data_IF_032624726633
#
_entry.id   IF_032624726633
#
_cell.length_a   1.000
_cell.length_b   1.000
_cell.length_c   1.000
_cell.angle_alpha   90.00
_cell.angle_beta   90.00
_cell.angle_gamma   90.00
#
_symmetry.space_group_name_H-M   'P 1'
#
loop_
_entity.id
_entity.type
_entity.pdbx_description
1 polymer ?
#
# COMPACT_ATOMS: atom_id res chain seq x y z
N UNK A 1 35.08 -24.66 -8.65
CA UNK A 1 34.09 -23.56 -7.87
C UNK A 1 33.35 -23.15 -9.04
N UNK A 2 31.87 -23.33 -8.27
CA UNK A 2 30.52 -23.70 -8.88
C UNK A 2 30.08 -22.24 -8.08
N UNK A 3 29.97 -21.03 -9.78
CA UNK A 3 29.38 -19.56 -8.90
C UNK A 3 27.73 -20.03 -9.18
N UNK A 4 27.43 -20.21 -8.15
CA UNK A 4 25.72 -19.47 -8.00
C UNK A 4 25.01 -18.08 -8.31
N UNK A 5 24.93 -18.22 -9.87
CA UNK A 5 24.27 -17.24 -9.81
C UNK A 5 22.84 -17.24 -9.72
N UNK A 6 22.45 -16.35 -8.60
CA UNK A 6 21.54 -16.11 -8.19
C UNK A 6 20.72 -15.16 -9.70
N UNK A 7 19.35 -15.71 -9.72
CA UNK A 7 18.62 -14.69 -10.51
C UNK A 7 18.25 -13.37 -10.15
N UNK A 8 18.85 -12.23 -10.78
CA UNK A 8 18.80 -11.45 -10.74
C UNK A 8 17.41 -10.89 -11.19
N UNK A 9 16.15 -11.14 -10.75
CA UNK A 9 15.43 -10.45 -11.28
C UNK A 9 15.05 -9.16 -11.51
N UNK A 10 14.49 -9.26 -12.78
CA UNK A 10 13.94 -8.22 -13.43
C UNK A 10 13.36 -7.09 -12.96
N UNK A 11 13.72 -5.74 -12.18
CA UNK A 11 12.96 -4.91 -11.57
C UNK A 11 11.52 -4.90 -12.51
N UNK A 12 10.28 -5.60 -12.27
CA UNK A 12 9.02 -5.35 -12.80
C UNK A 12 8.67 -4.06 -12.55
N UNK A 13 8.75 -2.96 -13.11
CA UNK A 13 8.03 -1.50 -12.86
C UNK A 13 6.56 -1.98 -12.93
N UNK A 14 5.65 -2.21 -11.20
CA UNK A 14 4.81 -2.31 -11.17
C UNK A 14 3.66 -1.22 -11.47
N UNK A 15 3.17 -1.92 -12.75
CA UNK A 15 1.89 -1.09 -12.83
C UNK A 15 1.08 -0.15 -12.19
N UNK A 16 0.59 1.29 -12.26
CA UNK A 16 0.05 1.87 -11.17
C UNK A 16 -1.38 1.23 -11.52
N UNK A 17 -1.69 0.84 -9.79
CA UNK A 17 -3.11 0.39 -10.13
C UNK A 17 -3.69 1.14 -9.08
N UNK A 18 -5.19 1.25 -9.46
CA UNK A 18 -6.30 1.75 -8.69
C UNK A 18 -7.03 1.02 -7.66
N UNK A 19 -7.54 1.35 -6.57
CA UNK A 19 -8.11 0.61 -5.44
C UNK A 19 -9.72 -0.38 -6.02
N UNK A 20 -10.04 0.39 -6.85
CA UNK A 20 -11.13 -0.21 -7.45
C UNK A 20 -11.02 -1.79 -8.23
N UNK A 21 -9.49 -1.59 -9.08
CA UNK A 21 -8.41 -2.44 -9.68
C UNK A 21 -8.30 -3.69 -8.73
N UNK A 22 -7.90 -3.29 -7.69
CA UNK A 22 -7.16 -4.18 -7.04
C UNK A 22 -8.14 -4.69 -5.70
N UNK A 23 -9.63 -4.01 -5.77
CA UNK A 23 -10.82 -5.03 -4.90
C UNK A 23 -11.73 -5.88 -5.85
N UNK A 24 -11.53 -5.37 -7.02
CA UNK A 24 -11.79 -6.40 -8.24
C UNK A 24 -11.29 -7.99 -8.44
N UNK A 25 -9.89 -7.78 -8.35
CA UNK A 25 -9.17 -9.21 -8.51
C UNK A 25 -8.43 -9.60 -7.37
N UNK A 26 -8.65 -9.25 -6.21
CA UNK A 26 -7.60 -9.36 -4.66
C UNK A 26 -6.92 -10.62 -5.18
N UNK A 27 -7.19 -11.43 -5.49
CA UNK A 27 -6.73 -12.89 -5.85
C UNK A 27 -5.27 -12.85 -6.44
N UNK A 28 -5.16 -12.10 -7.73
CA UNK A 28 -4.05 -11.60 -8.34
C UNK A 28 -2.76 -11.13 -7.71
N UNK A 29 -3.59 -10.40 -6.94
CA UNK A 29 -2.40 -8.69 -6.51
C UNK A 29 -1.96 -9.78 -4.68
N UNK A 30 -2.86 -10.76 -4.43
CA UNK A 30 -2.17 -11.44 -3.11
C UNK A 30 -0.72 -12.02 -2.68
N UNK A 31 -0.02 -11.48 -2.01
CA UNK A 31 1.05 -11.31 -1.44
C UNK A 31 2.37 -10.92 -2.93
N UNK A 32 1.68 -10.49 -3.57
CA UNK A 32 2.37 -9.25 -4.63
C UNK A 32 2.87 -7.91 -4.15
N UNK A 33 3.57 -7.33 -4.77
CA UNK A 33 3.86 -6.31 -4.64
C UNK A 33 3.18 -5.27 -5.36
N UNK A 34 2.62 -4.24 -4.97
CA UNK A 34 1.52 -3.37 -5.92
C UNK A 34 2.05 -2.15 -5.91
N UNK A 35 1.56 -1.23 -6.49
CA UNK A 35 1.49 0.11 -6.46
C UNK A 35 0.37 1.24 -6.52
N UNK A 36 0.15 1.11 -6.13
CA UNK A 36 -1.63 2.32 -5.76
C UNK A 36 -1.93 3.44 -5.30
N UNK A 37 -2.74 3.61 -6.44
CA UNK A 37 -3.25 5.53 -6.03
C UNK A 37 -4.36 5.58 -5.33
N UNK A 38 -4.45 6.48 -4.77
CA UNK A 38 -6.51 6.57 -4.00
C UNK A 38 -5.95 8.12 -2.98
N UNK A 39 -6.76 8.02 -2.18
CA UNK A 39 -7.30 9.06 -1.18
C UNK A 39 -7.11 8.78 0.05
N UNK A 40 -6.22 9.26 0.93
CA UNK A 40 -5.93 9.06 2.52
C UNK A 40 -7.23 9.56 3.38
N UNK A 41 -7.75 8.75 4.10
CA UNK A 41 -8.89 8.53 5.12
C UNK A 41 -8.02 8.08 6.45
N UNK A 42 -8.77 8.67 7.55
CA UNK A 42 -8.44 7.62 9.04
C UNK A 42 -6.96 7.47 9.24
N UNK A 43 -6.42 8.58 9.13
CA UNK A 43 -4.63 8.69 9.08
C UNK A 43 -4.43 8.81 10.83
N UNK A 44 -3.66 7.45 11.35
CA UNK A 44 -3.56 7.57 12.69
C UNK A 44 -1.89 7.26 12.66
N UNK A 45 -0.72 7.39 13.56
CA UNK A 45 0.51 6.86 14.32
C UNK A 45 -0.28 6.23 15.50
N UNK A 46 0.89 5.04 15.35
CA UNK A 46 0.95 3.96 15.87
C UNK A 46 2.41 3.26 16.30
N UNK A 47 2.08 2.38 17.35
CA UNK A 47 3.53 1.75 17.31
C UNK A 47 3.37 0.16 17.03
N UNK A 48 4.31 -0.33 16.30
CA UNK A 48 3.85 -1.77 16.15
C UNK A 48 4.09 -2.74 17.06
N UNK A 49 4.18 -3.91 16.74
CA UNK A 49 3.95 -5.42 18.25
C UNK A 49 5.80 -5.06 19.00
N UNK A 50 6.79 -4.39 17.94
CA UNK A 50 7.99 -4.29 18.41
C UNK A 50 8.51 -3.37 19.34
N UNK A 51 7.55 -2.48 19.17
CA UNK A 51 7.88 -1.06 19.84
C UNK A 51 7.75 -0.24 18.57
N UNK A 52 8.06 -0.23 17.79
CA UNK A 52 8.57 0.59 16.72
C UNK A 52 7.52 1.47 16.29
N UNK A 53 7.87 2.92 15.91
CA UNK A 53 6.98 3.96 15.54
C UNK A 53 6.17 3.72 14.28
N UNK A 54 4.60 3.50 13.74
CA UNK A 54 4.37 3.12 12.62
C UNK A 54 3.01 3.88 12.45
N UNK A 55 2.47 3.87 11.12
CA UNK A 55 1.48 4.68 10.72
C UNK A 55 0.41 3.36 10.29
N UNK A 56 -0.87 3.95 10.34
CA UNK A 56 -2.01 3.11 9.16
C UNK A 56 -2.79 4.75 9.20
N UNK A 57 -3.56 4.09 7.73
CA UNK A 57 -4.82 4.95 7.29
C UNK A 57 -5.78 4.13 5.78
N UNK A 58 -6.68 4.71 5.89
CA UNK A 58 -7.78 3.68 4.72
C UNK A 58 -7.03 4.36 3.34
N UNK A 59 -6.59 3.97 2.66
CA UNK A 59 -6.51 4.10 1.31
C UNK A 59 -8.19 4.12 0.51
N UNK A 60 -8.46 5.13 -0.23
CA UNK A 60 -9.63 5.33 -1.20
C UNK A 60 -10.17 5.18 -2.41
N UNK A 61 -10.89 5.00 -2.99
CA UNK A 61 -11.58 5.26 -4.19
C UNK A 61 -12.73 5.19 -4.24
N UNK A 62 -13.77 5.40 -5.21
CA UNK A 62 -14.96 5.56 -5.22
C UNK A 62 -15.58 3.92 -5.21
N UNK A 63 -14.77 2.53 -5.35
CA UNK A 63 -14.99 1.14 -5.30
C UNK A 63 -14.85 0.72 -3.95
N UNK A 64 -14.36 1.22 -3.00
CA UNK A 64 -13.88 1.15 -1.61
C UNK A 64 -12.43 1.67 -0.72
N UNK A 65 -12.23 1.03 0.51
CA UNK A 65 -11.07 1.25 1.03
C UNK A 65 -10.21 -0.04 0.87
N UNK A 66 -9.19 0.52 1.21
CA UNK A 66 -7.70 -0.62 1.46
C UNK A 66 -6.71 -0.58 2.68
N UNK A 67 -6.68 -1.11 3.67
CA UNK A 67 -6.07 -0.86 4.57
C UNK A 67 -4.65 -0.83 4.70
N UNK A 68 -4.14 0.74 4.66
CA UNK A 68 -2.46 0.59 4.38
C UNK A 68 -1.68 0.77 5.82
N UNK A 69 -0.60 0.07 6.20
CA UNK A 69 0.07 -0.32 7.32
C UNK A 69 1.49 -0.13 7.14
N UNK A 70 2.50 0.76 7.46
CA UNK A 70 4.17 1.28 7.09
C UNK A 70 4.68 1.56 8.49
N UNK A 71 6.08 1.08 8.57
CA UNK A 71 6.64 1.56 9.87
C UNK A 71 7.43 3.04 9.51
N UNK A 72 7.79 3.56 10.74
CA UNK A 72 7.90 5.01 10.69
C UNK A 72 7.23 6.01 10.44
N UNK A 73 7.39 7.01 9.86
CA UNK A 73 6.38 8.29 9.65
C UNK A 73 6.05 8.52 8.26
N UNK A 74 4.89 8.06 8.08
CA UNK A 74 4.18 9.20 6.16
C UNK A 74 4.37 10.52 6.55
N UNK A 75 4.85 11.13 5.41
CA UNK A 75 4.68 12.50 5.49
C UNK A 75 3.31 12.55 4.14
N UNK A 76 2.27 12.39 4.61
CA UNK A 76 0.67 12.43 4.16
C UNK A 76 -0.36 12.92 5.34
N UNK A 77 -1.42 13.26 5.00
CA UNK A 77 -2.42 14.45 5.53
C UNK A 77 -4.02 13.68 5.15
N UNK A 78 -4.51 13.60 6.19
CA UNK A 78 -6.24 13.34 5.59
C UNK A 78 -6.91 13.74 4.58
N UNK A 79 -7.23 13.28 3.49
CA UNK A 79 -7.76 14.00 2.23
C UNK A 79 -6.39 14.10 0.98
N UNK A 80 -5.11 13.57 1.51
CA UNK A 80 -3.89 13.79 0.58
C UNK A 80 -4.69 12.51 -0.47
N UNK A 81 -4.30 12.49 -1.99
CA UNK A 81 -3.89 11.89 -2.78
C UNK A 81 -2.72 11.74 -3.03
N UNK A 82 -2.57 9.97 -2.68
CA UNK A 82 -0.88 9.43 -2.89
C UNK A 82 -0.81 8.19 -3.38
N UNK A 83 -0.03 8.13 -3.75
CA UNK A 83 0.59 6.34 -4.29
C UNK A 83 1.09 5.79 -3.04
N UNK A 84 1.05 4.77 -3.44
CA UNK A 84 1.51 3.63 -2.20
C UNK A 84 2.08 2.57 -2.71
N UNK A 85 3.60 2.29 -2.43
CA UNK A 85 3.91 0.92 -2.85
C UNK A 85 4.59 -0.09 -1.56
N UNK A 86 3.88 -1.57 -1.60
CA UNK A 86 4.05 -2.36 -1.00
C UNK A 86 3.48 -3.28 -1.20
N UNK A 87 3.37 -4.42 -0.44
CA UNK A 87 2.89 -5.56 -0.63
C UNK A 87 1.35 -5.76 -0.14
N UNK A 88 0.55 -6.50 -0.89
CA UNK A 88 -0.67 -6.51 -0.71
C UNK A 88 -1.16 -8.29 -0.03
N UNK A 89 -2.11 -7.55 0.80
CA UNK A 89 -2.61 -9.33 1.26
C UNK A 89 -3.63 -9.25 1.69
N UNK A 90 -4.82 -10.43 1.35
CA UNK A 90 -5.95 -10.78 1.29
C UNK A 90 -6.20 -11.44 2.83
N UNK A 91 -6.08 -10.76 3.93
CA UNK A 91 -6.33 -11.69 5.33
C UNK A 91 -7.50 -12.20 5.56
N UNK A 92 -7.47 -13.27 5.79
CA UNK A 92 -9.08 -14.25 6.05
C UNK A 92 -8.66 -14.10 7.83
N UNK A 93 -9.32 -13.33 8.62
CA UNK A 93 -9.85 -14.23 10.21
C UNK A 93 -10.23 -15.70 10.56
N UNK A 94 -8.74 -15.89 11.26
CA UNK A 94 -9.42 -17.35 11.74
C UNK A 94 -10.66 -17.39 12.37
N UNK A 95 -11.69 -18.84 11.65
CA UNK A 95 -13.04 -18.18 12.36
C UNK A 95 -13.67 -17.54 11.94
N UNK A 96 -14.08 -16.98 10.99
CA UNK A 96 -14.94 -15.54 10.52
C UNK A 96 -14.77 -15.40 8.88
N UNK A 97 -16.02 -15.12 8.35
CA UNK A 97 -15.88 -14.89 6.90
C UNK A 97 -15.25 -13.93 6.77
N UNK A 98 -15.00 -12.84 7.41
CA UNK A 98 -14.29 -11.45 6.80
C UNK A 98 -12.69 -11.77 6.85
N UNK A 99 -13.29 -10.99 5.16
CA UNK A 99 -11.47 -10.51 4.71
C UNK A 99 -11.23 -9.04 4.50
N UNK A 100 -10.05 -9.38 4.87
CA UNK A 100 -9.66 -7.69 4.92
C UNK A 100 -8.56 -7.28 3.75
N UNK A 101 -8.41 -6.18 3.31
CA UNK A 101 -7.30 -6.18 2.16
C UNK A 101 -6.48 -5.19 2.99
N UNK A 102 -5.33 -5.85 2.87
CA UNK A 102 -4.53 -4.64 3.66
C UNK A 102 -2.88 -4.49 2.17
N UNK A 103 -2.58 -3.29 2.94
CA UNK A 103 -1.19 -3.14 1.99
C UNK A 103 0.25 -2.97 3.16
N UNK A 104 1.26 -3.64 3.12
CA UNK A 104 2.23 -3.21 4.13
C UNK A 104 3.16 -2.37 3.09
N UNK A 105 3.27 -0.75 3.58
CA UNK A 105 3.32 0.15 2.45
C UNK A 105 5.21 -0.22 2.77
N UNK A 106 6.09 -0.09 1.65
CA UNK A 106 7.23 0.25 2.00
C UNK A 106 7.69 1.76 1.44
N UNK A 107 6.77 2.25 0.37
CA UNK A 107 6.58 3.95 0.68
C UNK A 107 5.60 4.35 0.32
N UNK A 108 5.12 6.14 0.58
CA UNK A 108 4.23 6.52 0.36
C UNK A 108 4.64 7.73 -0.20
N UNK A 109 3.53 8.35 -1.17
CA UNK A 109 4.07 9.25 -1.83
C UNK A 109 3.18 10.41 -1.69
N UNK A 110 2.66 11.77 -1.84
CA UNK A 110 1.73 12.51 -2.15
C UNK A 110 1.59 12.60 -3.43
N UNK A 111 1.15 12.61 -4.21
CA UNK A 111 1.00 13.12 -5.73
C UNK A 111 0.86 14.64 -5.55
N UNK A 112 0.62 15.73 -4.93
CA UNK A 112 0.77 17.23 -4.61
C UNK A 112 2.39 17.63 -4.65
N UNK A 113 2.99 16.80 -3.99
CA UNK A 113 4.58 17.24 -3.90
C UNK A 113 5.89 16.13 -5.23
N UNK A 114 4.75 15.28 -5.80
CA UNK A 114 5.64 14.88 -7.37
C UNK A 114 5.15 15.67 -8.07
N UNK A 115 3.93 16.74 -8.11
CA UNK A 115 3.87 17.28 -9.32
C UNK A 115 3.50 18.66 -8.68
N UNK A 116 4.37 19.79 -8.10
CA UNK A 116 4.50 20.77 -7.67
C UNK A 116 3.54 22.28 -8.28
N UNK A 117 3.57 21.81 -9.88
CA UNK A 117 2.53 22.65 -10.40
C UNK A 117 1.71 22.57 -11.10
N UNK A 118 0.50 21.62 -10.74
CA UNK A 118 -0.67 21.34 -10.22
C UNK A 118 -1.62 21.83 -9.23
N UNK A 119 -0.52 22.74 -8.23
CA UNK A 119 -1.58 23.24 -7.66
C UNK A 119 -1.54 24.93 -7.51
N UNK A 120 -2.90 24.87 -7.76
CA UNK A 120 -3.04 26.89 -7.99
C UNK A 120 -3.61 27.06 -6.95
#
# INVERSE_FOLDING_TARGET
MMAWAWPVGIPYAAALVEVTELLAHPDHYDHQVVTVSGRVSSFQLATNRDGHPAFGFLLQDTAGTVKVVGLGKADVREGDYVVVEGIFSRLRQAGRAIVYNEIKATSVQSMARMNPDLVG
#
